data_IF_874802675323
#
_entry.id   IF_874802675323
#
_cell.length_a   1.000
_cell.length_b   1.000
_cell.length_c   1.000
_cell.angle_alpha   90.00
_cell.angle_beta   90.00
_cell.angle_gamma   90.00
#
_symmetry.space_group_name_H-M   'P 1'
#
loop_
_entity.id
_entity.type
_entity.pdbx_description
1 polymer ?
#
# COMPACT_ATOMS: atom_id res chain seq x y z
N UNK A 1 -22.02 -35.00 -12.63
CA UNK A 1 -21.40 -33.77 -12.12
C UNK A 1 -19.91 -34.16 -11.53
N UNK A 2 -19.14 -33.27 -11.04
CA UNK A 2 -17.32 -33.35 -11.34
C UNK A 2 -17.26 -32.66 -9.93
N UNK A 3 -15.77 -32.56 -9.62
CA UNK A 3 -15.90 -32.19 -7.93
C UNK A 3 -14.07 -32.27 -8.59
N UNK A 4 -13.57 -30.72 -8.14
CA UNK A 4 -12.43 -29.93 -8.59
C UNK A 4 -11.81 -29.88 -7.17
N UNK A 5 -10.50 -29.73 -7.03
CA UNK A 5 -9.61 -29.30 -5.93
C UNK A 5 -8.72 -27.89 -6.51
N UNK A 6 -8.87 -26.87 -6.07
CA UNK A 6 -8.26 -25.76 -6.53
C UNK A 6 -7.21 -24.97 -5.97
N UNK A 7 -5.68 -25.39 -6.11
CA UNK A 7 -4.41 -25.20 -6.00
C UNK A 7 -4.07 -23.34 -6.33
N UNK A 8 -3.20 -23.52 -5.34
CA UNK A 8 -2.37 -22.23 -4.95
C UNK A 8 -1.35 -21.97 -5.92
N UNK A 9 -0.39 -21.24 -6.26
CA UNK A 9 0.88 -21.08 -6.78
C UNK A 9 1.95 -22.25 -6.69
N UNK A 10 1.77 -22.87 -5.13
CA UNK A 10 2.87 -23.75 -4.61
C UNK A 10 2.05 -25.09 -4.51
N UNK A 11 0.88 -25.13 -5.43
CA UNK A 11 0.36 -26.78 -5.83
C UNK A 11 -0.72 -27.47 -4.64
N UNK A 12 -1.17 -26.27 -3.55
CA UNK A 12 -1.36 -26.45 -2.59
C UNK A 12 -2.96 -26.05 -2.62
N UNK A 13 -3.58 -26.88 -1.87
CA UNK A 13 -5.18 -27.08 -2.43
C UNK A 13 -6.02 -26.32 -1.22
N UNK A 14 -6.31 -25.06 -1.46
CA UNK A 14 -7.16 -24.41 -0.86
C UNK A 14 -8.77 -24.18 -0.31
N UNK A 15 -9.25 -25.06 -1.68
CA UNK A 15 -10.51 -25.09 -1.72
C UNK A 15 -10.80 -26.59 -2.46
N UNK A 16 -12.33 -27.47 -2.52
CA UNK A 16 -12.76 -28.24 -3.19
C UNK A 16 -14.23 -27.32 -4.35
N UNK A 17 -14.37 -27.70 -4.96
CA UNK A 17 -15.81 -27.55 -5.56
C UNK A 17 -16.19 -28.37 -6.31
N UNK A 18 -17.48 -28.01 -6.69
CA UNK A 18 -18.32 -29.17 -7.85
C UNK A 18 -18.76 -28.24 -8.82
N UNK A 19 -19.05 -28.73 -10.12
CA UNK A 19 -18.95 -28.45 -11.28
C UNK A 19 -19.89 -29.23 -11.89
N UNK A 20 -21.44 -28.60 -12.75
CA UNK A 20 -22.10 -29.63 -14.32
C UNK A 20 -20.96 -29.84 -14.83
N UNK A 21 -20.53 -29.26 -15.70
CA UNK A 21 -19.62 -29.32 -16.63
C UNK A 21 -17.86 -29.64 -16.35
N UNK A 22 -17.09 -30.40 -17.20
CA UNK A 22 -15.54 -29.96 -17.13
C UNK A 22 -15.38 -28.44 -17.25
N UNK A 23 -14.27 -28.92 -15.83
CA UNK A 23 -13.88 -27.18 -15.34
C UNK A 23 -12.43 -26.93 -16.51
N UNK A 24 -11.84 -26.28 -17.11
CA UNK A 24 -10.79 -25.78 -18.09
C UNK A 24 -10.19 -24.75 -17.39
N UNK A 25 -9.54 -25.16 -16.22
CA UNK A 25 -8.88 -24.27 -15.33
C UNK A 25 -7.41 -24.87 -15.01
N UNK A 26 -6.32 -24.27 -15.09
CA UNK A 26 -4.46 -24.51 -15.24
C UNK A 26 -4.78 -24.94 -13.47
N UNK A 27 -5.35 -24.36 -12.42
CA UNK A 27 -4.97 -24.26 -11.29
C UNK A 27 -6.49 -25.14 -10.75
N UNK A 28 -7.12 -25.86 -11.41
CA UNK A 28 -8.25 -26.92 -10.70
C UNK A 28 -7.39 -28.60 -11.36
N UNK A 29 -7.51 -29.85 -10.41
CA UNK A 29 -7.47 -30.75 -10.63
C UNK A 29 -8.78 -31.67 -10.23
N UNK A 30 -9.29 -32.39 -10.84
CA UNK A 30 -9.96 -32.85 -10.98
C UNK A 30 -10.03 -34.46 -9.61
N UNK A 31 -10.82 -34.21 -8.91
CA UNK A 31 -10.80 -35.36 -7.63
C UNK A 31 -11.96 -36.41 -7.79
N UNK A 32 -12.18 -37.46 -7.09
CA UNK A 32 -12.95 -38.16 -6.92
C UNK A 32 -14.00 -38.30 -6.24
N UNK A 33 -14.22 -37.34 -5.20
CA UNK A 33 -15.32 -36.89 -4.43
C UNK A 33 -15.14 -35.96 -3.94
N UNK A 34 -16.12 -34.82 -3.17
CA UNK A 34 -15.95 -33.76 -2.63
C UNK A 34 -15.79 -33.90 -0.96
N UNK A 35 -14.20 -34.42 -0.96
CA UNK A 35 -14.07 -34.30 0.27
C UNK A 35 -12.93 -33.17 0.92
N UNK A 36 -13.36 -32.90 1.86
CA UNK A 36 -12.25 -31.56 2.54
C UNK A 36 -10.94 -32.01 2.71
N UNK A 37 -10.60 -33.18 2.72
CA UNK A 37 -9.34 -34.09 3.44
C UNK A 37 -8.21 -33.47 2.42
N UNK A 38 -8.62 -33.13 1.16
CA UNK A 38 -7.41 -32.60 0.32
C UNK A 38 -7.14 -31.21 0.30
N UNK A 39 -7.97 -30.63 1.65
CA UNK A 39 -7.97 -28.68 1.48
C UNK A 39 -6.72 -29.07 2.80
N UNK A 40 -5.22 -28.37 1.90
CA UNK A 40 -4.00 -28.02 2.45
C UNK A 40 -3.19 -29.44 2.30
N UNK A 41 -3.45 -30.30 1.34
CA UNK A 41 -2.42 -31.29 0.87
C UNK A 41 -2.45 -30.52 -0.23
N UNK A 42 -0.78 -30.88 -0.82
CA UNK A 42 0.12 -30.63 -1.83
C UNK A 42 -0.56 -31.48 -3.30
N UNK A 43 -0.68 -31.22 -4.19
CA UNK A 43 -0.60 -32.11 -5.27
C UNK A 43 0.67 -31.60 -6.09
N UNK A 44 1.10 -32.88 -6.41
CA UNK A 44 2.56 -33.16 -7.66
C UNK A 44 1.66 -33.06 -8.90
N UNK A 45 1.89 -32.63 -9.76
CA UNK A 45 1.65 -32.60 -11.04
C UNK A 45 2.44 -33.60 -11.89
N UNK A 46 3.46 -34.05 -11.22
CA UNK A 46 4.82 -35.15 -12.42
C UNK A 46 4.04 -36.73 -11.75
N UNK A 47 3.87 -36.72 -10.93
CA UNK A 47 2.91 -38.20 -9.70
C UNK A 47 1.90 -38.21 -9.73
N UNK A 48 1.67 -37.25 -10.09
CA UNK A 48 -0.47 -37.22 -9.86
C UNK A 48 -0.65 -37.63 -8.69
N UNK A 49 0.25 -37.44 -8.13
CA UNK A 49 -0.21 -37.76 -6.25
C UNK A 49 -0.27 -36.65 -5.23
N UNK A 50 -1.34 -36.54 -4.14
CA UNK A 50 -1.16 -36.03 -3.22
C UNK A 50 -0.52 -36.07 -2.05
N UNK A 51 0.25 -35.40 -1.17
CA UNK A 51 0.90 -35.10 -0.21
C UNK A 51 0.19 -36.15 0.93
N UNK A 52 0.66 -36.75 2.02
CA UNK A 52 0.59 -37.47 2.97
C UNK A 52 -0.10 -36.45 4.10
N UNK A 53 0.75 -35.71 4.18
CA UNK A 53 0.51 -34.78 5.13
C UNK A 53 -0.35 -32.94 4.52
N UNK A 54 -0.68 -32.41 5.56
CA UNK A 54 -1.66 -31.24 5.42
C UNK A 54 -0.42 -30.18 5.79
N UNK A 55 -0.62 -29.16 4.46
CA UNK A 55 0.40 -28.06 4.75
C UNK A 55 -0.75 -26.96 5.63
N UNK A 56 -0.41 -27.01 6.55
CA UNK A 56 -0.93 -26.12 7.49
C UNK A 56 -0.57 -24.89 7.48
N UNK A 57 -0.96 -24.00 6.98
CA UNK A 57 -0.03 -22.71 7.01
C UNK A 57 -0.07 -21.90 8.13
N UNK A 58 1.13 -22.00 8.40
CA UNK A 58 1.50 -21.00 9.38
C UNK A 58 1.50 -20.32 10.40
N UNK A 59 0.15 -19.92 10.49
CA UNK A 59 -0.45 -18.74 10.92
C UNK A 59 0.08 -17.93 11.78
N UNK A 60 0.97 -18.55 12.72
CA UNK A 60 2.20 -17.40 13.65
C UNK A 60 3.04 -16.87 12.69
N UNK A 61 4.13 -17.55 11.77
CA UNK A 61 4.73 -17.36 11.05
C UNK A 61 3.84 -15.95 9.41
N UNK A 62 3.08 -16.24 9.39
CA UNK A 62 2.28 -15.35 8.55
C UNK A 62 1.44 -14.32 8.94
N UNK A 63 1.34 -13.96 10.35
CA UNK A 63 0.77 -13.17 11.00
C UNK A 63 1.90 -12.33 11.57
N UNK A 64 3.32 -12.77 11.93
CA UNK A 64 4.48 -12.10 12.09
C UNK A 64 4.98 -11.54 10.73
N UNK A 65 4.88 -11.88 10.12
CA UNK A 65 5.50 -11.11 8.65
C UNK A 65 4.40 -10.05 8.21
N UNK A 66 3.02 -10.21 8.82
CA UNK A 66 2.03 -9.04 7.98
C UNK A 66 2.48 -8.19 9.10
N UNK A 67 2.58 -8.34 10.32
CA UNK A 67 2.94 -7.00 11.31
C UNK A 67 4.08 -6.70 11.36
N UNK A 68 5.35 -7.53 11.28
CA UNK A 68 6.33 -6.52 10.54
C UNK A 68 6.33 -5.44 9.70
N UNK A 69 5.12 -6.02 8.35
CA UNK A 69 5.18 -5.24 7.14
C UNK A 69 4.42 -4.15 7.68
N UNK A 70 3.24 -4.08 8.33
CA UNK A 70 2.91 -2.95 9.09
C UNK A 70 3.41 -2.25 9.89
N UNK A 71 4.18 -2.66 10.86
CA UNK A 71 4.75 -1.51 11.16
C UNK A 71 6.13 -0.93 10.46
N UNK A 72 7.07 -1.59 9.15
CA UNK A 72 7.46 -0.57 8.71
C UNK A 72 6.93 0.68 7.74
N UNK A 73 5.35 -0.42 7.52
CA UNK A 73 4.83 1.41 6.83
C UNK A 73 4.13 2.00 7.69
N UNK A 74 3.89 2.08 8.99
CA UNK A 74 3.63 3.11 9.89
C UNK A 74 4.96 3.74 9.91
N UNK A 75 6.24 3.53 10.45
CA UNK A 75 7.11 4.41 10.33
C UNK A 75 7.53 4.91 9.36
N UNK A 76 7.36 4.66 7.90
CA UNK A 76 7.48 5.29 6.87
C UNK A 76 6.19 6.41 6.77
N UNK A 77 4.76 6.09 7.25
CA UNK A 77 4.23 6.86 6.97
C UNK A 77 4.01 8.15 7.96
N UNK A 78 4.63 7.89 9.37
CA UNK A 78 4.98 9.18 10.56
C UNK A 78 5.90 9.91 9.97
N UNK A 79 7.07 9.36 9.02
CA UNK A 79 8.24 9.62 8.23
C UNK A 79 7.83 11.13 7.44
N UNK A 80 6.89 10.82 6.48
CA UNK A 80 6.50 10.94 5.39
C UNK A 80 5.32 12.51 5.87
N UNK A 81 4.33 12.14 7.00
CA UNK A 81 3.10 13.07 7.24
C UNK A 81 4.77 13.92 8.12
N UNK A 82 5.82 13.64 8.84
CA UNK A 82 6.42 14.72 9.60
C UNK A 82 7.73 15.82 8.51
N UNK A 83 7.55 15.06 7.13
CA UNK A 83 8.62 15.51 6.27
C UNK A 83 7.24 16.73 5.69
N UNK A 84 5.82 16.27 5.01
CA UNK A 84 4.84 17.24 5.18
C UNK A 84 4.88 18.62 5.96
N UNK A 85 5.21 18.54 7.34
CA UNK A 85 4.37 19.28 8.85
C UNK A 85 5.69 20.52 8.20
N UNK A 86 6.89 19.96 8.20
CA UNK A 86 8.31 20.94 8.35
C UNK A 86 8.17 21.69 7.08
N UNK A 87 7.61 20.88 5.59
CA UNK A 87 7.67 22.08 4.61
C UNK A 87 6.61 22.90 4.34
N UNK A 88 5.65 22.11 4.86
CA UNK A 88 4.57 23.01 5.15
C UNK A 88 5.11 24.79 6.50
N UNK A 89 5.76 24.43 7.53
CA UNK A 89 6.41 25.29 8.28
C UNK A 89 6.97 26.45 7.42
N UNK A 90 8.30 25.72 7.03
CA UNK A 90 9.27 26.21 5.87
C UNK A 90 8.18 27.10 4.97
N UNK A 91 7.11 26.66 4.49
CA UNK A 91 6.82 27.54 3.24
C UNK A 91 5.80 28.42 4.17
N UNK A 92 4.97 28.68 5.14
CA UNK A 92 4.54 29.38 5.59
C UNK A 92 5.36 30.70 6.23
N UNK A 93 6.26 29.98 7.09
CA UNK A 93 7.14 31.09 7.25
C UNK A 93 8.07 31.89 6.01
N UNK A 94 8.49 31.80 4.98
CA UNK A 94 8.64 32.18 3.75
C UNK A 94 7.70 33.16 2.98
N UNK A 95 6.25 33.09 3.54
CA UNK A 95 5.18 33.80 2.67
C UNK A 95 4.75 34.77 4.13
N UNK A 96 5.35 34.74 5.20
CA UNK A 96 5.18 36.04 6.39
C UNK A 96 6.30 36.91 6.04
N UNK A 97 7.71 36.28 5.61
CA UNK A 97 8.46 36.98 5.39
C UNK A 97 8.77 37.94 4.28
N UNK A 98 8.27 37.30 3.24
CA UNK A 98 7.68 37.86 1.76
C UNK A 98 6.72 39.21 2.00
N UNK A 99 5.68 38.59 2.82
CA UNK A 99 4.58 39.53 3.08
C UNK A 99 4.95 40.90 4.07
N UNK A 100 5.94 40.24 4.78
CA UNK A 100 6.66 41.91 5.83
C UNK A 100 7.79 42.57 5.04
N UNK A 101 8.47 42.09 4.13
CA UNK A 101 8.98 42.84 3.22
C UNK A 101 8.81 43.39 1.97
N UNK A 102 7.54 43.15 1.23
CA UNK A 102 6.38 44.07 0.33
C UNK A 102 5.73 45.31 1.53
N UNK A 103 5.90 45.01 2.65
CA UNK A 103 4.86 46.03 3.27
C UNK A 103 6.21 47.04 3.40
N UNK A 104 7.65 46.84 3.90
CA UNK A 104 8.45 47.68 3.93
C UNK A 104 8.92 48.34 3.11
N UNK A 105 9.12 47.82 1.70
CA UNK A 105 9.14 48.08 0.27
C UNK A 105 7.80 49.29 0.35
N UNK A 106 6.75 48.98 0.20
CA UNK A 106 5.55 50.34 0.07
C UNK A 106 5.73 51.16 1.19
N UNK A 107 5.91 51.21 2.23
CA UNK A 107 6.39 52.32 3.31
C UNK A 107 7.73 53.02 2.67
N UNK A 108 8.89 52.15 2.25
CA UNK A 108 9.75 53.08 1.86
C UNK A 108 9.43 53.99 0.42
N UNK A 109 8.95 53.47 0.13
CA UNK A 109 8.28 54.12 -1.45
C UNK A 109 7.22 55.24 -1.57
N UNK A 110 6.71 55.13 -0.27
CA UNK A 110 5.41 56.15 0.22
C UNK A 110 6.34 57.59 0.52
N UNK A 111 7.21 57.30 1.57
CA UNK A 111 8.40 58.28 2.03
C UNK A 111 9.23 58.31 0.73
N UNK A 112 9.74 57.76 -0.30
CA UNK A 112 10.45 58.87 -1.03
C UNK A 112 9.69 59.47 -1.85
N UNK A 113 8.37 59.22 -2.35
CA UNK A 113 7.29 59.83 -2.71
C UNK A 113 7.21 61.02 -2.13
N UNK A 114 6.64 61.08 -0.66
CA UNK A 114 6.77 61.99 0.06
C UNK A 114 7.83 63.36 -0.13
N UNK A 115 8.97 62.69 -0.38
CA UNK A 115 10.30 64.32 -0.11
C UNK A 115 10.32 64.34 -1.51
N UNK A 116 10.19 63.49 -2.55
CA UNK A 116 10.50 64.25 -3.85
C UNK A 116 9.12 65.20 -4.57
N UNK A 117 7.86 65.14 -3.57
CA UNK A 117 7.09 66.14 -3.54
C UNK A 117 7.23 67.55 -2.65
N UNK A 118 7.84 67.06 -1.63
CA UNK A 118 8.22 68.42 -0.97
C UNK A 118 9.51 69.44 -1.82
N UNK A 119 10.61 68.66 -2.57
CA UNK A 119 11.55 69.27 -3.00
C UNK A 119 11.00 69.48 -4.06
N UNK A 120 10.12 69.12 -5.18
CA UNK A 120 9.85 69.53 -6.69
C UNK A 120 8.67 70.90 -6.57
N UNK A 121 8.26 71.38 -5.04
CA UNK A 121 7.29 72.92 -5.07
C UNK A 121 8.94 73.60 -5.06
N UNK A 122 8.94 74.04 -6.08
CA UNK A 122 10.16 75.85 -5.87
C UNK A 122 9.45 76.46 -7.34
#
# INVERSE_FOLDING_TARGET
MKFYAELNGDNICTGVKMTRDAMNDPNAVEIESMDSEYVWKQYDPTTKTWSTEKFLPDRPAIQLKEFEQLKADKEKLEMDVQGVLQMNAMHLKTMAEQGQQLKDAKALNSDLLLKLARNGIN
#
